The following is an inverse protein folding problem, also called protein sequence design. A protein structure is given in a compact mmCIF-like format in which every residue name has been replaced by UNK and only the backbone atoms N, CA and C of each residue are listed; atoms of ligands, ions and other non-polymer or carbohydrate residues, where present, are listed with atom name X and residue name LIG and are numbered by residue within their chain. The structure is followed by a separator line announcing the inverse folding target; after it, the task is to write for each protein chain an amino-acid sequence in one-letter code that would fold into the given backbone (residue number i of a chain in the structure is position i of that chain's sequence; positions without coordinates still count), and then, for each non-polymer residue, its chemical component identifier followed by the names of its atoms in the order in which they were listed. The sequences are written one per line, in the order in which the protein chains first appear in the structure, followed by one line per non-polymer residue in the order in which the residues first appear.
data_IF_700630855006
#
_entry.id   IF_700630855006
#
_cell.length_a   1.000
_cell.length_b   1.000
_cell.length_c   1.000
_cell.angle_alpha   90.00
_cell.angle_beta   90.00
_cell.angle_gamma   90.00
#
_symmetry.space_group_name_H-M   'P 1'
#
loop_
_entity.id
_entity.type
_entity.pdbx_description
1 polymer ?
#
# COMPACT_ATOMS: atom_id res chain seq x y z
N UNK A 1 -11.94 -43.52 21.42
CA UNK A 1 -12.35 -41.63 21.60
C UNK A 1 -11.09 -41.18 21.67
N UNK A 2 -10.71 -40.21 20.60
CA UNK A 2 -10.22 -39.10 21.02
C UNK A 2 -10.37 -37.78 19.79
N UNK A 3 -11.64 -37.10 19.78
CA UNK A 3 -11.68 -36.11 18.85
C UNK A 3 -11.56 -34.78 19.14
N UNK A 4 -10.59 -34.58 19.39
CA UNK A 4 -9.90 -33.40 19.30
C UNK A 4 -10.82 -32.18 19.15
N UNK A 5 -11.28 -31.69 20.51
CA UNK A 5 -11.95 -30.49 20.61
C UNK A 5 -11.38 -29.66 20.14
N UNK A 6 -11.51 -29.42 19.06
CA UNK A 6 -10.75 -27.58 18.15
C UNK A 6 -12.29 -27.04 18.90
N UNK A 7 -11.41 -26.01 19.93
CA UNK A 7 -12.01 -24.90 20.83
C UNK A 7 -12.81 -24.06 19.54
N UNK A 8 -13.94 -23.75 19.55
CA UNK A 8 -14.39 -22.87 18.50
C UNK A 8 -14.27 -21.51 19.09
N UNK A 9 -13.87 -21.08 20.09
CA UNK A 9 -12.97 -20.01 20.83
C UNK A 9 -11.63 -19.87 20.78
N UNK A 10 -10.77 -20.28 20.47
CA UNK A 10 -9.53 -19.73 19.59
C UNK A 10 -9.14 -19.04 18.59
N UNK A 11 -8.60 -17.61 19.21
CA UNK A 11 -8.63 -16.67 17.85
C UNK A 11 -7.43 -17.55 16.99
N UNK A 12 -7.98 -17.83 15.85
CA UNK A 12 -7.40 -18.50 14.17
C UNK A 12 -6.09 -17.46 14.61
N UNK A 13 -5.13 -18.74 14.26
CA UNK A 13 -3.81 -18.62 14.59
C UNK A 13 -3.78 -18.04 12.97
N UNK A 14 -3.14 -16.39 13.15
CA UNK A 14 -2.94 -15.74 11.68
C UNK A 14 -2.37 -16.88 10.61
N UNK A 15 -2.61 -17.26 9.82
CA UNK A 15 -1.94 -18.45 8.88
C UNK A 15 -1.48 -17.10 7.80
N UNK A 16 0.12 -16.97 8.15
CA UNK A 16 1.14 -15.85 7.32
C UNK A 16 0.86 -15.86 5.93
N UNK A 17 0.35 -16.83 5.36
CA UNK A 17 0.32 -17.26 4.00
C UNK A 17 -1.10 -16.30 3.40
N UNK A 18 -2.37 -16.42 4.84
CA UNK A 18 -3.30 -15.76 3.92
C UNK A 18 -3.31 -14.26 4.34
N UNK A 19 -2.05 -13.59 5.63
CA UNK A 19 -2.23 -12.40 6.21
C UNK A 19 -1.46 -11.88 4.79
N UNK A 20 -0.75 -12.67 3.93
CA UNK A 20 0.26 -12.42 2.85
C UNK A 20 -0.60 -11.78 1.32
N UNK A 21 -1.24 -12.89 1.01
CA UNK A 21 -2.04 -13.01 0.15
C UNK A 21 -3.00 -11.56 0.20
N UNK A 22 -3.96 -11.45 1.54
CA UNK A 22 -4.75 -10.47 1.62
C UNK A 22 -4.03 -9.07 1.73
N UNK A 23 -2.60 -8.90 2.00
CA UNK A 23 -1.58 -7.87 1.93
C UNK A 23 -1.57 -7.01 0.43
N UNK A 24 -1.07 -8.44 -0.54
CA UNK A 24 -0.96 -7.88 -1.93
C UNK A 24 -2.37 -7.72 -2.31
N UNK A 25 -3.58 -8.03 -2.14
CA UNK A 25 -4.87 -7.91 -2.55
C UNK A 25 -5.49 -6.44 -2.16
N UNK A 26 -4.99 -6.17 -1.16
CA UNK A 26 -4.72 -4.75 -0.07
C UNK A 26 -4.25 -3.75 -0.59
N UNK A 27 -2.86 -3.87 -1.41
CA UNK A 27 -2.27 -2.79 -1.88
C UNK A 27 -2.85 -2.77 -3.25
N UNK A 28 -2.97 -3.67 -4.61
CA UNK A 28 -3.41 -3.44 -5.52
C UNK A 28 -4.49 -3.05 -5.48
N UNK A 29 -5.65 -2.94 -4.17
CA UNK A 29 -6.93 -2.00 -4.57
C UNK A 29 -6.89 -0.66 -4.10
N UNK A 30 -5.62 -0.25 -2.84
CA UNK A 30 -5.29 0.71 -2.97
C UNK A 30 -4.48 1.52 -3.92
N UNK A 31 -3.67 0.78 -4.59
CA UNK A 31 -3.47 1.11 -6.18
C UNK A 31 -3.91 1.46 -6.88
N UNK A 32 -5.17 0.94 -7.33
CA UNK A 32 -6.36 1.10 -8.29
C UNK A 32 -7.13 2.37 -7.78
N UNK A 33 -7.30 2.61 -6.93
CA UNK A 33 -8.34 3.85 -6.38
C UNK A 33 -7.07 5.33 -6.61
N UNK A 34 -5.91 4.65 -6.26
CA UNK A 34 -4.58 5.85 -6.42
C UNK A 34 -4.72 6.25 -7.75
N UNK A 35 -4.79 5.03 -8.85
CA UNK A 35 -4.75 5.51 -10.30
C UNK A 35 -5.81 6.20 -10.75
N UNK A 36 -7.24 6.12 -10.16
CA UNK A 36 -8.55 6.29 -10.36
C UNK A 36 -8.85 7.50 -10.45
N UNK A 37 -8.08 8.21 -8.76
CA UNK A 37 -7.76 9.26 -8.72
C UNK A 37 -6.92 10.47 -9.44
N UNK A 38 -6.38 10.28 -10.48
CA UNK A 38 -5.54 10.52 -11.36
C UNK A 38 -6.12 10.57 -12.86
N UNK A 39 -7.01 10.03 -13.02
CA UNK A 39 -7.60 9.41 -14.70
C UNK A 39 -7.29 10.32 -15.46
N UNK A 40 -7.76 11.76 -15.05
CA UNK A 40 -7.87 12.69 -16.09
C UNK A 40 -6.39 12.75 -17.28
N UNK A 41 -7.02 12.83 -18.58
CA UNK A 41 -5.77 12.41 -19.71
C UNK A 41 -4.54 13.29 -19.15
N UNK A 42 -4.22 14.46 -18.61
CA UNK A 42 -2.66 14.66 -18.17
C UNK A 42 -2.33 14.34 -17.28
N UNK A 43 -3.20 14.06 -15.80
CA UNK A 43 -2.91 13.48 -14.46
C UNK A 43 -2.48 12.28 -14.43
N UNK A 44 -3.26 11.40 -15.59
CA UNK A 44 -2.56 10.36 -15.89
C UNK A 44 -1.59 9.69 -16.27
N UNK A 45 -0.86 10.26 -17.17
CA UNK A 45 0.51 10.69 -18.15
C UNK A 45 1.39 11.06 -16.84
N UNK A 46 1.17 11.91 -16.07
CA UNK A 46 2.04 12.35 -14.85
C UNK A 46 2.03 11.55 -13.91
N UNK A 47 0.93 10.43 -13.42
CA UNK A 47 1.09 9.74 -12.31
C UNK A 47 1.71 8.36 -12.92
N UNK A 48 1.11 7.57 -14.03
CA UNK A 48 2.00 6.82 -14.80
C UNK A 48 3.94 6.98 -14.98
N UNK A 49 4.51 8.24 -15.18
CA UNK A 49 5.61 8.54 -14.83
C UNK A 49 6.26 8.40 -13.70
N UNK A 50 5.65 8.92 -12.46
CA UNK A 50 5.79 8.43 -10.89
C UNK A 50 5.22 7.37 -10.31
N UNK A 51 4.54 6.92 -10.79
CA UNK A 51 3.93 5.35 -10.12
C UNK A 51 4.78 4.41 -10.13
N UNK A 52 5.79 4.14 -10.68
CA UNK A 52 7.16 3.55 -10.34
C UNK A 52 7.80 3.67 -9.32
N UNK A 53 8.43 5.22 -8.76
CA UNK A 53 8.65 5.79 -7.69
C UNK A 53 7.58 5.71 -6.24
N UNK A 54 6.45 5.30 -6.14
CA UNK A 54 6.10 5.06 -5.31
C UNK A 54 6.17 3.20 -4.50
N UNK A 55 6.49 2.72 -5.08
CA UNK A 55 7.23 1.37 -4.66
C UNK A 55 8.34 1.34 -4.66
N UNK A 56 9.30 1.68 -5.58
CA UNK A 56 10.61 1.70 -5.73
C UNK A 56 11.69 2.93 -5.22
N UNK A 57 12.54 3.38 -4.62
CA UNK A 57 12.78 4.83 -4.40
C UNK A 57 13.78 4.63 -5.42
N UNK A 58 13.60 5.70 -6.35
CA UNK A 58 14.56 6.33 -6.95
C UNK A 58 16.12 7.29 -6.62
N UNK A 59 16.88 7.33 -7.43
CA UNK A 59 18.05 8.06 -7.20
C UNK A 59 17.58 9.98 -7.86
N UNK A 60 18.68 10.66 -7.61
CA UNK A 60 18.79 11.95 -7.85
C UNK A 60 19.06 11.88 -8.92
N UNK A 61 19.39 10.99 -10.33
CA UNK A 61 19.88 10.60 -11.19
C UNK A 61 18.23 10.38 -12.36
N UNK A 62 17.74 9.26 -11.42
CA UNK A 62 15.84 8.80 -11.83
C UNK A 62 15.19 10.04 -11.90
N UNK A 63 15.28 10.65 -10.75
CA UNK A 63 13.94 12.01 -10.25
C UNK A 63 14.56 13.23 -11.05
N UNK A 64 15.11 13.19 -11.24
CA UNK A 64 15.80 14.62 -12.69
C UNK A 64 15.48 14.18 -14.44
N UNK A 65 16.14 12.84 -14.40
CA UNK A 65 15.18 12.31 -15.94
C UNK A 65 13.58 12.12 -16.06
N UNK A 66 12.96 12.23 -14.63
CA UNK A 66 11.64 11.68 -15.17
C UNK A 66 10.82 13.60 -14.33
N UNK A 67 11.89 14.73 -14.25
CA UNK A 67 11.48 15.64 -14.18
C UNK A 67 11.34 16.42 -15.16
N UNK A 68 12.46 15.97 -16.11
CA UNK A 68 12.84 16.90 -17.42
C UNK A 68 11.43 16.35 -18.55
N UNK A 69 11.18 14.78 -18.02
CA UNK A 69 9.60 15.00 -19.40
C UNK A 69 8.32 15.28 -18.60
N UNK A 70 8.61 15.77 -17.36
CA UNK A 70 7.30 16.31 -16.86
C UNK A 70 7.22 17.62 -16.86
N UNK A 71 8.46 18.48 -17.41
CA UNK A 71 8.86 19.77 -17.06
C UNK A 71 9.15 20.02 -15.47
N UNK A 72 9.21 19.06 -14.85
CA UNK A 72 8.87 19.70 -13.30
C UNK A 72 10.74 19.68 -12.83
N UNK A 73 11.38 20.29 -11.85
CA UNK A 73 12.24 19.98 -11.22
C UNK A 73 12.80 19.09 -10.80
N UNK A 74 13.75 18.23 -10.29
CA UNK A 74 14.17 16.69 -9.15
C UNK A 74 13.35 16.93 -7.82
N UNK A 75 13.40 18.52 -7.17
CA UNK A 75 12.55 18.49 -6.13
C UNK A 75 11.12 18.16 -6.54
N UNK A 76 10.50 19.00 -7.20
CA UNK A 76 9.04 19.21 -7.48
C UNK A 76 8.99 17.54 -7.74
N UNK A 77 10.06 16.64 -8.21
CA UNK A 77 9.41 14.82 -8.41
C UNK A 77 9.12 14.40 -7.18
N UNK A 78 10.49 14.79 -6.69
CA UNK A 78 10.56 13.96 -5.05
C UNK A 78 9.20 14.51 -4.33
N UNK A 79 9.06 15.63 -4.04
CA UNK A 79 7.56 16.13 -3.29
C UNK A 79 6.77 15.50 -3.97
N UNK A 80 6.37 15.28 -5.32
CA UNK A 80 5.00 14.91 -6.06
C UNK A 80 5.21 12.89 -5.69
N UNK A 81 5.68 12.76 -5.55
CA UNK A 81 6.31 11.03 -5.37
C UNK A 81 6.05 10.50 -3.55
N UNK A 82 6.40 11.84 -2.80
CA UNK A 82 5.99 11.63 -1.34
C UNK A 82 4.62 11.80 -1.07
N UNK A 83 3.79 12.71 -2.02
CA UNK A 83 2.34 12.87 -1.61
C UNK A 83 1.91 11.66 -2.35
N UNK A 84 2.18 10.85 -3.30
CA UNK A 84 1.70 10.06 -3.71
C UNK A 84 1.81 8.42 -2.93
N UNK A 85 2.94 8.75 -2.10
CA UNK A 85 3.05 7.57 -1.11
C UNK A 85 2.36 7.80 0.32
N UNK A 86 2.06 9.16 0.20
CA UNK A 86 1.18 9.89 1.74
C UNK A 86 -0.07 9.12 0.92
N UNK A 87 -0.58 9.31 0.23
CA UNK A 87 -2.04 9.07 -0.38
C UNK A 87 -2.39 7.61 -0.56
N UNK A 88 -1.23 6.63 -1.18
CA UNK A 88 -1.33 5.47 -1.00
C UNK A 88 -1.38 4.62 0.38
N UNK A 89 -0.94 5.20 1.33
CA UNK A 89 -0.65 4.79 2.87
C UNK A 89 -2.29 5.34 3.45
N UNK A 90 -2.61 6.45 3.40
CA UNK A 90 -4.76 6.72 3.17
C UNK A 90 -5.34 6.03 3.12
N UNK A 91 -5.52 5.81 1.33
CA UNK A 91 -6.10 4.62 0.71
C UNK A 91 -6.07 2.95 1.18
N UNK A 92 -4.70 2.70 1.63
CA UNK A 92 -4.67 1.49 2.17
C UNK A 92 -5.12 1.43 3.70
N UNK A 93 -4.89 2.73 4.55
CA UNK A 93 -6.16 2.39 5.73
C UNK A 93 -7.33 2.44 5.58
N UNK A 94 -7.82 3.19 4.58
CA UNK A 94 -8.87 2.60 4.05
C UNK A 94 -9.44 1.96 3.89
N UNK A 95 -8.54 1.44 3.24
CA UNK A 95 -9.15 -0.73 2.60
C UNK A 95 -9.43 -1.29 4.20
N UNK A 96 -8.08 -0.76 5.06
CA UNK A 96 -8.77 -2.02 6.29
C UNK A 96 -9.54 -1.76 6.84
N UNK A 97 -9.82 -0.37 7.20
CA UNK A 97 -10.68 0.38 7.84
C UNK A 97 -12.64 -0.49 7.51
N UNK A 98 -12.43 -0.32 6.11
CA UNK A 98 -13.73 -1.49 5.61
C UNK A 98 -14.30 -2.53 5.50
N UNK A 99 -12.56 -3.27 6.67
CA UNK A 99 -12.75 -4.40 6.83
C UNK A 99 -13.19 -4.71 8.01
N UNK A 100 -12.79 -3.85 9.02
CA UNK A 100 -12.69 -3.81 10.58
C UNK A 100 -14.38 -4.12 11.44
N UNK A 101 -14.82 -4.72 12.26
CA UNK A 101 -15.99 -4.31 12.48
C UNK A 101 -15.85 -3.48 13.65
N UNK A 102 -15.29 -2.56 13.94
CA UNK A 102 -14.99 -1.89 14.88
C UNK A 102 -14.21 -0.82 14.37
N UNK A 103 -13.93 0.32 13.27
CA UNK A 103 -12.61 0.39 12.56
C UNK A 103 -11.94 1.97 13.59
N UNK A 104 -11.33 1.32 14.76
CA UNK A 104 -10.68 2.83 15.33
C UNK A 104 -9.32 3.10 15.05
N UNK A 105 -8.66 4.28 14.95
CA UNK A 105 -7.86 4.64 14.71
C UNK A 105 -6.54 3.69 14.86
N UNK A 106 -6.51 3.17 16.52
CA UNK A 106 -5.88 2.42 16.68
C UNK A 106 -5.77 0.37 16.22
N UNK A 107 -6.95 0.42 15.95
CA UNK A 107 -7.43 -0.78 15.41
C UNK A 107 -6.63 -1.08 13.96
N UNK A 108 -6.81 0.19 12.81
CA UNK A 108 -6.59 0.57 11.78
C UNK A 108 -4.83 0.29 11.76
N UNK A 109 -4.26 0.92 12.44
CA UNK A 109 -3.00 0.93 12.83
C UNK A 109 -1.91 -0.24 12.98
N UNK A 110 -2.51 -1.04 14.22
CA UNK A 110 -2.19 -1.79 14.06
C UNK A 110 -2.41 -3.14 13.19
N UNK A 111 -3.57 -3.08 12.32
CA UNK A 111 -3.51 -4.33 11.48
C UNK A 111 -2.58 -4.14 10.36
N UNK A 112 -2.64 -2.40 9.96
CA UNK A 112 -1.57 -2.14 9.21
C UNK A 112 0.13 -2.79 9.42
N UNK A 113 0.42 -2.56 10.77
CA UNK A 113 1.42 -3.01 10.96
C UNK A 113 1.28 -4.27 10.84
N UNK A 114 1.17 -5.29 11.21
CA UNK A 114 0.80 -6.72 10.94
C UNK A 114 0.95 -7.13 9.19
N UNK A 115 0.41 -6.67 8.29
CA UNK A 115 0.40 -6.39 7.20
C UNK A 115 2.13 -6.31 6.38
N UNK A 116 2.08 -5.28 6.97
CA UNK A 116 3.73 -4.52 6.94
C UNK A 116 4.96 -5.61 7.25
N UNK A 117 4.51 -6.01 8.64
CA UNK A 117 5.36 -7.27 9.19
C UNK A 117 5.18 -8.81 7.68
N UNK A 118 4.06 -9.11 7.70
CA UNK A 118 3.52 -10.15 6.58
C UNK A 118 4.32 -9.89 5.29
N UNK A 119 4.33 -8.62 4.43
CA UNK A 119 5.51 -8.61 3.62
C UNK A 119 6.37 -8.42 3.88
N UNK A 120 7.07 -8.27 4.49
CA UNK A 120 8.70 -8.18 5.01
C UNK A 120 9.39 -9.27 5.12
N UNK A 121 8.69 -10.24 5.32
CA UNK A 121 9.00 -11.51 5.66
C UNK A 121 9.58 -12.09 3.99
N UNK A 122 9.21 -11.60 3.08
CA UNK A 122 9.26 -11.60 1.65
C UNK A 122 11.62 -11.64 1.46
N UNK A 123 11.74 -10.85 2.32
CA UNK A 123 13.43 -10.74 2.19
C UNK A 123 14.15 -11.52 2.42
N UNK A 124 14.15 -12.65 3.21
CA UNK A 124 15.43 -13.63 3.65
C UNK A 124 16.02 -14.44 2.07
#
# INVERSE_FOLDING_TARGET
VDAAVVDPAAPAVPDPAFDRDWADVLLARAGDRLAAEHATPGERARYERLAHFVTTNGTSASYAAAGALLGLTEGAVKVAVHRLRQRLRDLARSEIAETLADPTPEAVEDELRTLIEALAGRTR
#
